data_IF_514941689241
#
_entry.id   IF_514941689241
#
_cell.length_a   1.000
_cell.length_b   1.000
_cell.length_c   1.000
_cell.angle_alpha   90.00
_cell.angle_beta   90.00
_cell.angle_gamma   90.00
#
_symmetry.space_group_name_H-M   'P 1'
#
loop_
_entity.id
_entity.type
_entity.pdbx_description
1 polymer ?
#
# COMPACT_ATOMS: atom_id res chain seq x y z
N UNK A 1 8.70 16.49 -4.26
CA UNK A 1 8.29 15.20 -3.63
C UNK A 1 9.03 13.99 -2.94
N UNK A 2 8.53 13.20 -2.15
CA UNK A 2 9.75 12.58 -1.56
C UNK A 2 10.01 11.17 -2.36
N UNK A 3 10.98 11.22 -2.54
CA UNK A 3 11.81 10.24 -3.41
C UNK A 3 12.03 8.28 -2.72
N UNK A 4 11.31 7.92 -3.59
CA UNK A 4 11.28 6.30 -3.32
C UNK A 4 12.25 5.41 -3.77
N UNK A 5 13.35 5.22 -2.81
CA UNK A 5 14.62 4.26 -3.65
C UNK A 5 13.90 2.86 -4.17
N UNK A 6 12.91 2.29 -3.73
CA UNK A 6 12.74 0.83 -3.78
C UNK A 6 11.26 0.50 -3.12
N UNK A 7 10.26 0.14 -3.60
CA UNK A 7 9.13 -0.52 -3.09
C UNK A 7 9.54 -1.95 -1.91
N UNK A 8 8.86 -2.31 -0.57
CA UNK A 8 8.93 -3.24 -0.18
C UNK A 8 8.57 -4.37 -0.24
N UNK A 9 9.50 -5.52 -0.31
CA UNK A 9 9.28 -6.73 -0.30
C UNK A 9 8.25 -7.32 0.17
N UNK A 10 7.40 -8.85 -0.16
CA UNK A 10 6.31 -9.58 0.77
C UNK A 10 6.77 -9.48 2.31
N UNK A 11 7.84 -9.88 2.46
CA UNK A 11 8.44 -9.95 3.83
C UNK A 11 8.07 -8.93 4.70
N UNK A 12 8.77 -7.80 4.28
CA UNK A 12 8.92 -6.32 4.75
C UNK A 12 7.06 -6.02 5.23
N UNK A 13 6.17 -6.11 3.81
CA UNK A 13 4.76 -5.98 3.88
C UNK A 13 4.26 -6.35 5.01
N UNK A 14 4.51 -8.01 4.92
CA UNK A 14 4.07 -8.49 6.06
C UNK A 14 4.49 -8.70 7.59
N UNK A 15 5.62 -8.13 8.00
CA UNK A 15 6.44 -7.58 9.07
C UNK A 15 5.03 -5.99 9.19
N UNK A 16 5.29 -5.05 8.57
CA UNK A 16 4.77 -3.82 8.36
C UNK A 16 3.35 -4.16 8.90
N UNK A 17 2.65 -4.68 8.28
CA UNK A 17 1.24 -5.14 8.67
C UNK A 17 1.48 -5.68 10.32
N UNK A 18 1.95 -6.76 10.73
CA UNK A 18 2.10 -6.86 11.74
C UNK A 18 2.12 -6.05 12.58
N UNK A 19 3.25 -5.24 12.70
CA UNK A 19 3.40 -3.97 13.36
C UNK A 19 2.27 -2.86 13.30
N UNK A 20 1.66 -2.71 12.49
CA UNK A 20 0.83 -1.40 12.53
C UNK A 20 -0.70 -2.44 12.84
N UNK A 21 -0.73 -3.54 13.01
CA UNK A 21 -1.80 -4.25 13.54
C UNK A 21 -2.91 -4.55 12.08
N UNK A 22 -2.46 -3.99 10.81
CA UNK A 22 -3.39 -3.83 9.67
C UNK A 22 -3.43 -5.38 8.95
N UNK A 23 -4.58 -6.22 8.72
CA UNK A 23 -5.05 -6.87 8.33
C UNK A 23 -4.32 -7.77 6.44
N UNK A 24 -3.61 -8.74 6.75
CA UNK A 24 -2.69 -9.44 5.70
C UNK A 24 -3.56 -10.08 4.99
N UNK A 25 -4.19 -10.51 3.63
CA UNK A 25 -4.65 -11.54 2.95
C UNK A 25 -3.48 -11.77 1.98
N UNK A 26 -2.74 -12.92 2.41
CA UNK A 26 -2.06 -13.66 1.17
C UNK A 26 -2.56 -15.10 0.76
N UNK A 27 -3.54 -15.26 0.81
CA UNK A 27 -4.40 -16.38 0.47
C UNK A 27 -4.50 -16.69 -1.06
N UNK A 28 -4.64 -15.40 -2.13
CA UNK A 28 -4.64 -15.76 -3.56
C UNK A 28 -3.39 -15.22 -3.59
N UNK A 29 -2.06 -15.06 -3.03
CA UNK A 29 -0.76 -15.20 -3.66
C UNK A 29 -0.32 -16.79 -3.56
N UNK A 30 -0.32 -17.33 -2.00
CA UNK A 30 0.18 -18.53 -1.96
C UNK A 30 -0.95 -20.10 -2.45
N UNK A 31 -2.14 -19.59 -2.68
CA UNK A 31 -2.69 -21.04 -2.81
C UNK A 31 -3.08 -20.63 -4.30
N UNK A 32 -3.50 -19.30 -4.73
CA UNK A 32 -4.32 -19.15 -6.57
C UNK A 32 -2.81 -19.16 -7.38
N UNK A 33 -1.66 -18.96 -7.08
CA UNK A 33 -0.75 -17.98 -7.34
C UNK A 33 -1.00 -16.58 -8.02
N UNK A 34 -1.73 -15.78 -7.54
CA UNK A 34 -1.92 -14.65 -7.79
C UNK A 34 -1.22 -13.87 -7.75
N UNK A 35 -0.43 -12.61 -8.46
CA UNK A 35 0.27 -11.50 -8.51
C UNK A 35 0.76 -10.78 -7.19
N UNK A 36 -0.27 -11.00 -6.44
CA UNK A 36 -0.73 -9.52 -5.34
C UNK A 36 -0.94 -10.03 -4.19
N UNK A 37 -0.61 -9.11 -3.02
CA UNK A 37 -1.86 -9.87 -1.86
C UNK A 37 -2.45 -8.48 -1.18
N UNK A 38 -3.44 -8.68 -0.51
CA UNK A 38 -4.36 -7.72 0.00
C UNK A 38 -4.22 -7.12 1.55
N UNK A 39 -4.15 -5.93 1.85
CA UNK A 39 -3.92 -5.55 2.85
C UNK A 39 -5.12 -4.70 3.19
N UNK A 40 -5.88 -4.80 4.52
CA UNK A 40 -6.39 -3.41 4.94
C UNK A 40 -5.99 -2.70 5.15
N UNK A 41 -5.60 -1.56 4.64
CA UNK A 41 -5.17 -0.02 5.36
C UNK A 41 -6.05 0.54 6.10
N UNK A 42 -5.81 1.23 7.37
CA UNK A 42 -6.55 2.16 7.99
C UNK A 42 -5.98 3.17 8.01
N UNK A 43 -7.03 4.15 8.04
CA UNK A 43 -6.39 5.40 7.79
C UNK A 43 -7.91 6.36 8.50
N UNK A 44 -6.85 7.00 9.84
CA UNK A 44 -8.05 7.74 10.17
C UNK A 44 -9.28 6.51 10.70
N UNK A 45 -10.60 7.23 10.47
CA UNK A 45 -11.86 6.01 10.27
C UNK A 45 -12.07 5.90 9.46
N UNK A 46 -10.98 5.50 8.08
CA UNK A 46 -11.24 4.87 6.79
C UNK A 46 -10.69 3.58 6.53
N UNK A 47 -10.83 2.82 6.21
CA UNK A 47 -10.23 1.37 5.97
C UNK A 47 -10.26 1.07 4.06
N UNK A 48 -8.81 0.89 3.51
CA UNK A 48 -8.61 1.17 2.41
C UNK A 48 -8.43 -0.16 2.34
N UNK A 49 -8.99 -0.99 1.46
CA UNK A 49 -9.04 -2.48 0.85
C UNK A 49 -8.10 -2.10 -0.73
N UNK A 50 -6.51 -2.97 -0.51
CA UNK A 50 -5.15 -2.40 -1.35
C UNK A 50 -4.74 -3.76 -1.48
N UNK A 51 -4.46 -3.86 -3.03
CA UNK A 51 -3.90 -4.86 -3.65
C UNK A 51 -2.50 -4.30 -3.96
N UNK A 52 -1.76 -5.43 -3.24
CA UNK A 52 -0.43 -5.09 -3.82
C UNK A 52 0.53 -5.93 -4.50
N UNK A 53 1.18 -5.20 -5.29
CA UNK A 53 2.44 -6.50 -6.36
C UNK A 53 3.16 -6.33 -5.77
N UNK A 54 3.92 -7.32 -5.24
CA UNK A 54 4.78 -7.30 -4.60
C UNK A 54 6.21 -7.82 -5.82
N UNK A 55 5.93 -7.84 -6.31
CA UNK A 55 7.19 -8.21 -8.10
C UNK A 55 7.03 -7.29 -8.67
N UNK A 56 6.49 -5.97 -8.44
CA UNK A 56 7.00 -4.62 -9.43
C UNK A 56 6.83 -3.47 -8.59
N UNK A 57 5.98 -3.80 -7.01
CA UNK A 57 5.68 -2.75 -6.36
C UNK A 57 4.83 -1.88 -6.78
N UNK A 58 3.81 -2.37 -7.30
CA UNK A 58 2.70 -1.60 -7.64
C UNK A 58 1.45 -1.56 -6.90
N UNK A 59 0.53 -0.58 -6.53
CA UNK A 59 -0.93 -1.25 -5.90
C UNK A 59 -2.11 -0.65 -6.75
N UNK A 60 -3.11 -1.07 -6.29
CA UNK A 60 -4.27 -0.63 -6.23
C UNK A 60 -5.57 -0.71 -5.51
N UNK A 61 -6.30 -0.22 -5.24
CA UNK A 61 -7.27 -0.30 -4.23
C UNK A 61 -8.36 0.73 -4.25
N UNK A 62 -9.12 0.41 -3.62
CA UNK A 62 -10.59 1.10 -3.27
C UNK A 62 -10.47 1.10 -1.50
N UNK A 63 -11.52 2.70 -1.13
CA UNK A 63 -11.83 2.35 -0.36
C UNK A 63 -12.84 0.98 0.14
N UNK A 64 -13.32 0.72 1.29
CA UNK A 64 -13.65 -0.47 2.18
C UNK A 64 -15.32 -0.23 2.96
N UNK A 65 -16.32 -0.56 2.28
CA UNK A 65 -17.59 -0.10 2.81
C UNK A 65 -17.96 1.08 1.87
N UNK A 66 -17.35 1.84 0.51
CA UNK A 66 -18.33 2.66 -0.35
C UNK A 66 -19.31 1.63 -0.66
N UNK A 67 -20.48 2.13 -0.81
CA UNK A 67 -21.54 1.77 -1.91
C UNK A 67 -21.08 2.02 -3.25
N UNK A 68 -20.45 3.20 -3.76
CA UNK A 68 -20.21 3.52 -5.21
C UNK A 68 -18.92 2.53 -5.17
N UNK A 69 -19.10 1.66 -6.02
CA UNK A 69 -17.69 0.78 -6.65
C UNK A 69 -17.11 1.56 -7.79
N UNK A 70 -17.37 2.69 -8.72
CA UNK A 70 -16.36 2.89 -9.56
C UNK A 70 -15.58 4.38 -9.10
N UNK A 71 -16.06 4.85 -8.04
CA UNK A 71 -15.34 6.86 -7.93
C UNK A 71 -14.20 6.68 -6.88
N UNK A 72 -14.04 5.65 -6.18
CA UNK A 72 -13.19 5.27 -5.24
C UNK A 72 -11.94 4.17 -5.21
N UNK A 73 -11.74 4.20 -6.64
CA UNK A 73 -10.34 3.59 -7.50
C UNK A 73 -9.20 4.05 -6.63
N UNK A 74 -8.34 3.85 -6.51
CA UNK A 74 -7.28 4.39 -6.42
C UNK A 74 -5.99 3.64 -7.24
N UNK A 75 -5.11 3.84 -7.55
CA UNK A 75 -3.70 3.26 -8.19
C UNK A 75 -2.28 3.80 -7.99
N UNK A 76 -1.40 3.42 -7.76
CA UNK A 76 0.18 3.90 -7.42
C UNK A 76 0.76 4.89 -8.18
N UNK A 77 0.09 4.24 -9.58
CA UNK A 77 0.43 5.09 -11.11
C UNK A 77 -0.45 6.26 -10.70
N UNK A 78 -1.59 7.00 -9.73
CA UNK A 78 -2.08 8.28 -9.95
C UNK A 78 -1.59 9.73 -9.31
N UNK A 79 -0.63 10.31 -9.49
CA UNK A 79 0.16 11.13 -9.49
C UNK A 79 -0.45 12.22 -8.41
N UNK A 80 -2.03 12.54 -8.95
CA UNK A 80 -3.19 13.62 -7.95
C UNK A 80 -3.22 13.07 -7.19
N UNK A 81 -3.11 11.91 -6.61
CA UNK A 81 -3.16 11.74 -5.05
C UNK A 81 -2.31 11.78 -4.16
N UNK A 82 -0.85 12.01 -5.06
CA UNK A 82 0.42 12.43 -3.75
C UNK A 82 0.21 13.48 -3.04
N UNK A 83 -0.88 14.22 -3.01
CA UNK A 83 -1.08 15.44 -2.12
C UNK A 83 -1.81 15.23 -1.55
N UNK A 84 -2.42 13.89 -1.00
CA UNK A 84 -3.65 13.54 -0.01
C UNK A 84 -2.82 12.83 1.33
N UNK A 85 -3.33 13.27 2.31
CA UNK A 85 -2.62 12.60 3.46
C UNK A 85 -2.49 10.95 3.55
N UNK A 86 -3.81 10.35 3.33
CA UNK A 86 -3.77 9.13 3.27
C UNK A 86 -2.86 8.25 2.17
N UNK A 87 -2.64 9.28 1.03
CA UNK A 87 -1.89 8.34 -0.03
C UNK A 87 -1.00 8.28 -0.15
N UNK A 88 -0.55 9.50 0.75
CA UNK A 88 1.08 9.79 1.19
C UNK A 88 1.55 8.49 2.15
N UNK A 89 0.80 8.33 2.97
CA UNK A 89 0.84 7.41 4.48
C UNK A 89 1.12 6.06 3.75
N UNK A 90 0.04 5.81 2.57
CA UNK A 90 -0.04 4.53 1.80
C UNK A 90 1.04 4.48 1.01
N UNK A 91 2.05 4.82 0.11
CA UNK A 91 3.02 5.58 -0.12
C UNK A 91 4.21 4.84 0.56
N UNK A 92 3.94 5.91 1.80
CA UNK A 92 5.19 5.34 2.87
C UNK A 92 5.01 4.15 3.27
N UNK A 93 3.84 3.59 3.61
CA UNK A 93 3.44 2.11 3.70
C UNK A 93 5.00 1.34 2.91
N UNK A 94 4.29 0.99 1.62
CA UNK A 94 4.73 0.69 0.75
C UNK A 94 6.04 0.76 0.21
N UNK A 95 6.55 1.59 -0.24
CA UNK A 95 7.54 2.32 -0.54
C UNK A 95 8.67 2.48 0.66
N UNK A 96 9.93 2.37 0.03
CA UNK A 96 11.13 2.74 1.10
C UNK A 96 11.69 3.74 0.51
N UNK A 97 11.47 5.12 1.38
CA UNK A 97 11.79 6.36 1.16
C UNK A 97 13.31 6.36 1.36
N UNK A 98 13.93 7.61 0.11
CA UNK A 98 15.33 7.81 0.41
C UNK A 98 15.53 8.14 1.59
N UNK A 99 16.45 7.86 2.74
CA UNK A 99 16.80 8.29 4.37
C UNK A 99 17.54 9.51 3.57
N UNK A 100 17.75 10.59 3.80
CA UNK A 100 18.89 11.34 3.47
C UNK A 100 19.57 10.98 4.42
N UNK A 101 21.02 10.59 4.00
CA UNK A 101 21.99 10.75 4.78
C UNK A 101 22.38 11.58 5.91
N UNK A 102 22.45 11.43 7.35
CA UNK A 102 22.58 12.30 8.07
C UNK A 102 24.22 12.50 7.31
N UNK A 103 24.59 13.44 7.05
CA UNK A 103 26.22 13.97 7.69
C UNK A 103 26.22 13.60 8.85
N UNK A 104 27.19 13.24 9.61
CA UNK A 104 27.84 13.52 11.14
C UNK A 104 29.21 13.48 10.89
#
# INVERSE_FOLDING_TARGET
MKTYTRHKTLDEVKNACKQAGFVLDTSGYDERGLDHVIVDFVHGDVTYQVFYASFNGRFFGKEKGSEDCTENYFSSDNGDLDILPWFRALLDFFYVGETPEKEE
#
